data_IF_662361320721
#
_entry.id   IF_662361320721
#
_cell.length_a   1.000
_cell.length_b   1.000
_cell.length_c   1.000
_cell.angle_alpha   90.00
_cell.angle_beta   90.00
_cell.angle_gamma   90.00
#
_symmetry.space_group_name_H-M   'P 1'
#
loop_
_entity.id
_entity.type
_entity.pdbx_description
1 polymer ?
#
# COMPACT_ATOMS: atom_id res chain seq x y z
N UNK A 1 11.72 -11.03 0.75
CA UNK A 1 11.17 -10.82 2.66
C UNK A 1 9.35 -11.30 2.21
N UNK A 2 9.40 -12.35 2.78
CA UNK A 2 8.26 -13.15 2.88
C UNK A 2 7.79 -12.71 3.82
N UNK A 3 6.08 -12.86 3.39
CA UNK A 3 5.25 -12.28 4.78
C UNK A 3 4.65 -13.53 5.79
N UNK A 4 4.90 -13.55 7.06
CA UNK A 4 4.40 -14.68 8.42
C UNK A 4 3.15 -15.11 8.14
N UNK A 5 2.25 -14.21 7.58
CA UNK A 5 0.84 -14.48 7.71
C UNK A 5 0.91 -15.87 6.44
N UNK A 6 1.15 -15.43 5.46
CA UNK A 6 1.31 -16.74 4.15
C UNK A 6 1.81 -17.86 5.21
N UNK A 7 3.31 -18.08 5.94
CA UNK A 7 3.73 -18.95 6.55
C UNK A 7 2.88 -19.39 7.22
N UNK A 8 2.13 -19.01 8.07
CA UNK A 8 1.85 -19.35 9.55
C UNK A 8 0.23 -19.94 8.50
N UNK A 9 -0.41 -19.33 7.96
CA UNK A 9 -1.75 -19.72 7.23
C UNK A 9 -2.00 -21.05 6.02
N UNK A 10 -0.90 -20.69 5.36
CA UNK A 10 -0.82 -22.13 4.34
C UNK A 10 -0.51 -23.29 4.79
N UNK A 11 -1.21 -23.78 5.73
CA UNK A 11 -0.99 -25.52 6.38
C UNK A 11 -1.78 -26.07 5.83
N UNK A 12 -3.29 -25.57 5.22
CA UNK A 12 -3.69 -26.91 5.23
C UNK A 12 -3.62 -27.11 3.52
N UNK A 13 -3.42 -28.82 3.40
CA UNK A 13 -3.18 -29.52 2.31
C UNK A 13 -4.37 -30.74 2.00
N UNK A 14 -5.11 -29.86 0.72
CA UNK A 14 -5.75 -31.50 0.20
C UNK A 14 -5.27 -31.82 -1.57
N UNK A 15 -5.44 -33.30 -1.43
CA UNK A 15 -4.82 -33.87 -2.75
C UNK A 15 -3.53 -33.18 -2.97
N UNK A 16 -2.52 -32.85 -2.05
CA UNK A 16 -1.43 -32.41 -2.48
C UNK A 16 -1.21 -30.89 -3.04
N UNK A 17 -2.45 -29.98 -2.69
CA UNK A 17 -2.75 -28.69 -3.53
C UNK A 17 -2.61 -27.97 -1.53
N UNK A 18 -1.92 -26.66 -1.57
CA UNK A 18 -1.66 -25.97 -0.82
C UNK A 18 -3.41 -25.41 -0.72
N UNK A 19 -4.40 -25.23 -0.05
CA UNK A 19 -5.44 -24.29 -0.03
C UNK A 19 -4.89 -23.34 0.59
N UNK A 20 -5.65 -22.19 0.26
CA UNK A 20 -5.65 -20.58 1.06
C UNK A 20 -6.99 -19.92 0.69
N UNK A 21 -7.80 -20.41 1.69
CA UNK A 21 -9.47 -19.58 1.75
C UNK A 21 -9.24 -18.26 2.02
N UNK A 22 -9.25 -16.81 1.11
CA UNK A 22 -8.84 -15.75 1.75
C UNK A 22 -10.59 -15.19 0.65
N UNK A 23 -11.08 -14.75 2.09
CA UNK A 23 -12.26 -13.72 2.22
C UNK A 23 -12.19 -12.62 1.73
N UNK A 24 -13.24 -12.37 1.32
CA UNK A 24 -12.94 -10.36 1.17
C UNK A 24 -12.16 -9.25 0.47
N UNK A 25 -11.14 -9.85 -0.30
CA UNK A 25 -10.24 -9.75 -1.23
C UNK A 25 -10.86 -9.80 -2.89
N UNK A 26 -10.74 -8.94 -3.65
CA UNK A 26 -11.29 -9.08 -5.43
C UNK A 26 -9.84 -9.78 -5.68
N UNK A 27 -9.83 -10.44 -6.81
CA UNK A 27 -8.93 -11.08 -7.55
C UNK A 27 -7.99 -10.43 -7.82
N UNK A 28 -8.18 -8.78 -8.26
CA UNK A 28 -7.67 -8.06 -8.98
C UNK A 28 -6.44 -7.63 -8.05
N UNK A 29 -6.89 -7.40 -6.49
CA UNK A 29 -6.02 -6.70 -5.54
C UNK A 29 -4.90 -8.17 -4.81
N UNK A 30 -5.45 -9.28 -4.91
CA UNK A 30 -4.72 -10.30 -4.89
C UNK A 30 -3.91 -10.58 -5.60
N UNK A 31 -3.74 -10.46 -7.25
CA UNK A 31 -2.85 -10.48 -8.52
C UNK A 31 -1.98 -9.28 -7.80
N UNK A 32 -2.09 -8.37 -7.45
CA UNK A 32 -1.28 -7.14 -6.99
C UNK A 32 -0.11 -7.37 -5.93
N UNK A 33 -0.90 -8.09 -4.88
CA UNK A 33 -0.13 -8.55 -4.12
C UNK A 33 0.90 -9.64 -4.25
N UNK A 34 0.50 -10.47 -5.18
CA UNK A 34 1.34 -11.59 -5.75
C UNK A 34 2.50 -11.28 -6.69
N UNK A 35 2.36 -10.11 -7.42
CA UNK A 35 2.93 -9.50 -8.10
C UNK A 35 4.06 -8.50 -7.42
N UNK A 36 3.85 -7.96 -5.92
CA UNK A 36 4.54 -7.72 -4.80
C UNK A 36 5.47 -8.80 -4.90
N UNK A 37 4.73 -9.49 -4.25
CA UNK A 37 5.86 -10.85 -3.41
C UNK A 37 6.61 -11.48 -4.42
N UNK A 38 6.65 -11.51 -5.88
CA UNK A 38 7.03 -12.36 -6.73
C UNK A 38 8.63 -11.21 -6.86
N UNK A 39 8.23 -9.90 -7.58
CA UNK A 39 8.89 -8.86 -8.13
C UNK A 39 9.43 -8.36 -7.62
N UNK A 40 8.97 -8.02 -6.27
CA UNK A 40 9.56 -6.48 -5.83
C UNK A 40 9.19 -5.04 -5.71
N UNK A 41 7.84 -5.69 -7.20
CA UNK A 41 7.73 -3.73 -7.43
C UNK A 41 6.21 -3.94 -7.89
N UNK A 42 5.53 -2.91 -7.62
CA UNK A 42 4.44 -2.34 -7.96
C UNK A 42 3.68 -1.02 -8.65
N UNK A 43 3.26 -0.92 -9.88
CA UNK A 43 3.46 0.60 -10.28
C UNK A 43 1.97 0.70 -9.20
N UNK A 44 2.20 2.04 -8.09
CA UNK A 44 0.88 2.74 -8.03
C UNK A 44 0.00 3.45 -8.53
N UNK A 45 0.24 4.06 -9.87
CA UNK A 45 0.21 5.11 -10.55
C UNK A 45 -1.17 5.19 -11.20
N UNK A 46 -0.70 3.70 -11.78
CA UNK A 46 -1.87 3.48 -12.56
C UNK A 46 -3.53 3.17 -12.31
N UNK A 47 -3.41 2.90 -11.06
CA UNK A 47 -4.40 2.71 -9.65
C UNK A 47 -5.34 4.31 -9.21
N UNK A 48 -6.83 3.59 -9.13
CA UNK A 48 -7.62 4.89 -8.40
C UNK A 48 -7.35 4.28 -6.97
N UNK A 49 -7.79 5.63 -6.52
CA UNK A 49 -7.40 5.83 -4.90
C UNK A 49 -8.47 4.56 -4.22
N UNK A 50 -9.64 4.28 -4.12
CA UNK A 50 -10.03 3.30 -4.11
C UNK A 50 -9.52 1.96 -3.89
N UNK A 51 -8.56 1.52 -5.40
CA UNK A 51 -8.37 0.20 -5.44
C UNK A 51 -6.47 0.73 -4.30
N UNK A 52 -6.18 1.56 -4.46
CA UNK A 52 -5.19 1.69 -3.76
C UNK A 52 -5.29 1.45 -1.83
N UNK A 53 -6.32 2.37 -1.61
CA UNK A 53 -6.96 1.62 -0.59
C UNK A 53 -7.72 0.23 -0.24
N UNK A 54 -8.18 -0.12 -1.03
CA UNK A 54 -8.21 -1.70 -0.93
C UNK A 54 -7.01 -2.54 -1.02
N UNK A 55 -5.70 -1.99 -1.54
CA UNK A 55 -4.60 -3.08 -1.44
C UNK A 55 -3.67 -2.28 -0.52
N UNK A 56 -3.93 -1.20 0.17
CA UNK A 56 -3.37 -0.75 1.25
C UNK A 56 -4.47 -1.66 2.40
N UNK A 57 -5.52 -1.96 3.02
CA UNK A 57 -5.86 -2.97 3.58
C UNK A 57 -5.87 -4.43 3.58
N UNK A 58 -5.31 -4.99 2.13
CA UNK A 58 -5.18 -6.44 1.74
C UNK A 58 -2.99 -6.19 2.38
N UNK A 59 -2.89 -5.42 1.98
CA UNK A 59 -1.45 -5.62 2.72
C UNK A 59 -0.93 -5.48 4.21
N UNK A 60 -1.82 -4.75 4.76
CA UNK A 60 -1.76 -4.89 5.61
C UNK A 60 -2.51 -6.00 6.56
N UNK A 61 -3.45 -6.81 6.16
CA UNK A 61 -4.06 -7.98 6.37
C UNK A 61 -2.89 -8.93 6.37
N UNK A 62 -1.80 -9.02 5.20
CA UNK A 62 -0.99 -10.07 4.71
C UNK A 62 0.44 -9.60 5.71
N UNK A 63 0.82 -8.87 6.50
CA UNK A 63 1.81 -8.48 7.16
C UNK A 63 2.92 -8.36 6.22
N UNK A 64 2.49 -6.98 5.18
CA UNK A 64 3.81 -6.60 3.74
C UNK A 64 4.03 -5.34 4.58
N UNK A 65 4.96 -5.22 5.46
CA UNK A 65 5.29 -4.03 5.69
C UNK A 65 5.44 -3.09 5.32
N UNK A 66 6.57 -3.25 3.77
CA UNK A 66 7.20 -2.65 2.64
C UNK A 66 6.26 -2.44 2.04
N UNK A 67 5.21 -2.77 1.55
CA UNK A 67 4.44 -2.51 0.68
C UNK A 67 3.66 -1.54 1.53
N UNK A 68 2.72 -1.89 2.87
CA UNK A 68 2.10 -0.61 3.41
C UNK A 68 2.46 0.52 3.85
N UNK A 69 3.74 0.41 4.23
CA UNK A 69 4.91 1.72 3.75
C UNK A 69 5.09 2.53 2.71
N UNK A 70 5.06 1.59 1.67
CA UNK A 70 5.22 2.58 -0.14
C UNK A 70 4.35 3.04 -0.45
N UNK A 71 2.97 2.31 -0.14
CA UNK A 71 1.77 2.56 -0.60
C UNK A 71 1.10 3.97 0.44
N UNK A 72 1.61 4.13 1.60
CA UNK A 72 1.28 5.13 2.65
C UNK A 72 2.38 6.68 1.89
N UNK A 73 3.26 6.41 1.86
CA UNK A 73 4.30 7.51 1.09
C UNK A 73 3.53 7.63 -0.02
N UNK A 74 3.61 6.87 -1.16
CA UNK A 74 2.53 7.27 -2.11
C UNK A 74 1.22 7.83 -2.12
N UNK A 75 0.68 7.80 -1.31
CA UNK A 75 -0.38 8.51 -1.19
C UNK A 75 -0.36 10.17 -0.26
N UNK A 76 0.45 10.30 0.74
CA UNK A 76 0.86 11.38 1.08
C UNK A 76 1.67 12.21 0.06
N UNK A 77 2.27 11.59 -0.87
CA UNK A 77 3.17 12.51 -2.40
C UNK A 77 1.54 13.02 -3.02
N UNK A 78 0.86 12.35 -3.08
CA UNK A 78 -0.25 12.14 -4.17
C UNK A 78 -1.14 13.14 -3.75
N UNK A 79 -1.61 13.60 -2.26
CA UNK A 79 -2.00 14.01 -1.64
C UNK A 79 -1.58 15.56 -1.36
N UNK A 80 -0.47 15.98 -1.40
CA UNK A 80 0.48 17.36 -1.42
C UNK A 80 0.74 17.75 -2.78
N UNK A 81 1.13 16.60 -3.71
CA UNK A 81 0.86 17.26 -5.29
C UNK A 81 -0.31 18.24 -5.67
N UNK A 82 -1.60 16.98 -5.25
CA UNK A 82 -2.99 17.49 -5.79
C UNK A 82 -3.21 19.02 -4.50
N UNK A 83 -2.55 19.32 -3.40
CA UNK A 83 -2.75 20.39 -2.74
C UNK A 83 -2.16 21.39 -3.15
N UNK A 84 -0.92 21.25 -3.15
CA UNK A 84 0.26 22.26 -3.97
C UNK A 84 -0.50 22.70 -5.31
N UNK A 85 -0.71 21.87 -5.91
CA UNK A 85 -1.05 22.19 -7.34
C UNK A 85 -2.87 23.14 -7.88
N UNK A 86 -3.28 22.77 -6.78
CA UNK A 86 -4.54 23.53 -6.68
C UNK A 86 -4.61 24.98 -5.96
N UNK A 87 -4.67 26.31 -6.45
CA UNK A 87 -5.01 27.47 -5.92
C UNK A 87 -5.99 27.88 -4.72
N UNK A 88 -6.87 27.33 -4.45
CA UNK A 88 -7.98 27.14 -3.42
C UNK A 88 -7.34 26.71 -2.17
N UNK A 89 -6.27 25.75 -1.98
CA UNK A 89 -6.30 25.34 -0.93
C UNK A 89 -5.10 26.12 0.36
N UNK A 90 -4.97 27.26 0.17
CA UNK A 90 -3.66 27.77 0.88
C UNK A 90 -3.74 27.58 2.59
N UNK A 91 -5.14 27.51 2.98
CA UNK A 91 -4.75 26.73 4.42
C UNK A 91 -4.29 25.70 4.99
N UNK A 92 -4.91 24.73 3.77
CA UNK A 92 -3.79 23.65 3.40
C UNK A 92 -2.76 23.23 3.38
N UNK A 93 -2.07 24.00 2.31
CA UNK A 93 -0.48 24.33 1.89
C UNK A 93 0.05 24.60 3.11
N UNK A 94 -0.27 25.35 3.58
CA UNK A 94 0.19 26.32 4.94
C UNK A 94 0.55 25.37 6.09
N UNK A 95 -0.75 24.63 6.03
CA UNK A 95 -0.67 23.77 7.25
C UNK A 95 0.35 22.44 6.90
N UNK A 96 0.43 22.00 5.95
CA UNK A 96 1.51 20.92 5.27
C UNK A 96 3.14 21.30 5.47
N UNK A 97 3.27 22.79 5.01
CA UNK A 97 4.33 23.12 4.89
C UNK A 97 4.75 23.51 6.31
N UNK A 98 3.90 23.44 7.55
CA UNK A 98 4.54 23.65 9.08
C UNK A 98 5.06 22.36 9.67
N UNK A 99 3.83 21.17 9.13
CA UNK A 99 4.51 19.84 9.28
C UNK A 99 5.87 19.80 8.68
N UNK A 100 6.08 19.85 7.84
CA UNK A 100 7.53 19.31 6.67
C UNK A 100 8.34 19.98 7.25
N UNK A 101 8.33 21.41 8.03
CA UNK A 101 9.39 22.14 8.39
C UNK A 101 10.02 21.71 9.26
N UNK A 102 8.87 21.38 10.54
CA UNK A 102 9.14 20.91 11.98
C UNK A 102 9.33 19.31 11.97
N UNK A 103 9.35 18.69 11.18
CA UNK A 103 9.93 16.93 10.98
C UNK A 103 10.21 17.08 9.49
N UNK A 104 11.70 17.52 9.03
CA UNK A 104 12.20 17.34 7.78
C UNK A 104 12.70 15.65 7.87
N UNK A 105 12.08 15.51 6.35
CA UNK A 105 12.31 13.94 6.13
C UNK A 105 13.75 13.61 6.48
N UNK A 106 14.36 12.36 6.81
CA UNK A 106 15.60 12.34 6.93
C UNK A 106 16.21 12.16 5.56
N UNK A 107 17.30 12.69 4.90
CA UNK A 107 17.71 12.74 3.57
C UNK A 107 18.22 11.39 3.76
N UNK A 108 17.99 10.65 2.45
CA UNK A 108 18.41 8.98 2.40
C UNK A 108 19.43 9.23 2.04
#
# INVERSE_FOLDING_TARGET
RQSNYFRSNLKEKKDGKFIFNISNISPKILENIFRFLYCGKIDLSVESLDILTLLLTAANEFELESLVKHIQEFLIIKFLDNTFNCENFEPIQNYCLQIICETPIPQM
#
